data_IF_237898133519
#
_entry.id   IF_237898133519
#
_cell.length_a   1.000
_cell.length_b   1.000
_cell.length_c   1.000
_cell.angle_alpha   90.00
_cell.angle_beta   90.00
_cell.angle_gamma   90.00
#
_symmetry.space_group_name_H-M   'P 1'
#
loop_
_entity.id
_entity.type
_entity.pdbx_description
1 polymer ?
#
# COMPACT_ATOMS: atom_id res chain seq x y z
N UNK A 1 14.75 -12.49 2.25
CA UNK A 1 14.86 -13.29 1.36
C UNK A 1 13.57 -13.58 1.14
N UNK A 2 13.42 -13.31 -1.13
CA UNK A 2 12.23 -14.18 -1.42
C UNK A 2 11.96 -15.54 -1.32
N UNK A 3 10.96 -16.04 -1.26
CA UNK A 3 10.39 -17.67 -1.44
C UNK A 3 10.00 -17.99 -2.47
N UNK A 4 10.18 -19.27 -2.93
CA UNK A 4 8.96 -19.46 -4.46
C UNK A 4 8.96 -18.88 -5.44
N UNK A 5 10.44 -17.98 -6.46
CA UNK A 5 10.73 -17.36 -6.94
C UNK A 5 10.19 -18.54 -8.52
N UNK A 6 9.41 -17.60 -9.17
CA UNK A 6 9.27 -18.56 -10.21
C UNK A 6 8.23 -17.38 -11.53
N UNK A 7 8.12 -17.62 -12.57
CA UNK A 7 7.86 -17.04 -13.69
C UNK A 7 6.33 -17.35 -13.69
N UNK A 8 5.06 -16.19 -14.06
CA UNK A 8 4.00 -16.93 -13.87
C UNK A 8 3.56 -16.46 -15.62
N UNK A 9 2.52 -17.02 -15.99
CA UNK A 9 2.19 -16.74 -17.46
C UNK A 9 1.98 -15.72 -18.18
N UNK A 10 1.96 -14.94 -17.63
CA UNK A 10 1.63 -13.19 -18.00
C UNK A 10 3.13 -12.63 -17.93
N UNK A 11 3.92 -13.16 -17.69
CA UNK A 11 5.45 -13.25 -17.82
C UNK A 11 6.25 -12.33 -16.70
N UNK A 12 5.95 -11.85 -16.27
CA UNK A 12 5.88 -11.77 -14.64
C UNK A 12 6.81 -12.63 -13.64
N UNK A 13 7.69 -12.07 -13.30
CA UNK A 13 8.51 -13.05 -11.82
C UNK A 13 7.42 -12.80 -10.06
N UNK A 14 7.15 -13.62 -10.09
CA UNK A 14 6.37 -13.95 -8.37
C UNK A 14 7.18 -14.43 -8.05
N UNK A 15 6.99 -14.03 -6.32
CA UNK A 15 7.53 -14.76 -5.28
C UNK A 15 6.56 -14.78 -4.09
N UNK A 16 6.82 -14.77 -2.78
CA UNK A 16 6.79 -14.62 -1.79
C UNK A 16 7.52 -13.99 -0.53
N UNK A 17 7.45 -12.80 0.06
CA UNK A 17 8.71 -12.34 1.56
C UNK A 17 7.42 -12.62 2.80
N UNK A 18 8.03 -12.74 3.68
CA UNK A 18 7.13 -12.59 5.15
C UNK A 18 7.49 -11.11 5.30
N UNK A 19 5.92 -10.36 5.52
CA UNK A 19 6.57 -9.47 6.20
C UNK A 19 5.89 -8.92 7.83
N UNK A 20 7.51 -8.01 8.32
CA UNK A 20 6.96 -7.51 9.66
C UNK A 20 6.39 -7.03 10.44
N UNK A 21 5.93 -5.88 8.95
CA UNK A 21 4.83 -5.25 9.56
C UNK A 21 3.65 -6.22 9.74
N UNK A 22 3.07 -6.79 8.47
CA UNK A 22 1.30 -7.28 8.54
C UNK A 22 1.52 -8.52 9.57
N UNK A 23 2.69 -9.54 9.25
CA UNK A 23 2.80 -10.76 10.05
C UNK A 23 2.30 -11.87 9.38
N UNK A 24 2.80 -11.51 7.92
CA UNK A 24 1.82 -12.70 6.96
C UNK A 24 3.00 -12.87 5.68
N UNK A 25 3.04 -13.48 5.01
CA UNK A 25 3.42 -13.49 3.76
C UNK A 25 2.94 -12.60 2.67
N UNK A 26 3.55 -11.89 2.01
CA UNK A 26 3.35 -11.18 0.69
C UNK A 26 3.91 -11.47 -0.53
N UNK A 27 3.11 -11.55 -1.10
CA UNK A 27 2.70 -11.89 -2.83
C UNK A 27 4.16 -10.73 -3.20
N UNK A 28 5.01 -11.44 -4.56
CA UNK A 28 6.05 -9.72 -4.80
C UNK A 28 5.80 -10.43 -6.59
N UNK A 29 5.17 -9.51 -7.27
CA UNK A 29 5.27 -9.13 -8.09
C UNK A 29 5.99 -7.79 -9.37
N UNK A 30 6.90 -8.51 -10.20
CA UNK A 30 7.85 -7.21 -10.90
C UNK A 30 8.11 -8.14 -12.06
N UNK A 31 8.68 -7.06 -13.18
CA UNK A 31 9.03 -7.26 -14.26
C UNK A 31 10.12 -8.19 -14.16
N UNK A 32 10.44 -8.28 -15.33
CA UNK A 32 11.76 -10.12 -15.21
C UNK A 32 13.15 -9.19 -15.59
N UNK A 33 13.28 -8.03 -16.33
CA UNK A 33 14.15 -7.09 -16.23
C UNK A 33 14.79 -6.03 -15.02
N UNK A 34 13.89 -6.18 -14.02
CA UNK A 34 14.08 -5.66 -12.82
C UNK A 34 15.02 -6.57 -12.01
N UNK A 35 16.30 -5.82 -11.17
CA UNK A 35 17.18 -7.09 -10.80
C UNK A 35 16.74 -7.13 -8.94
N UNK A 36 17.02 -8.33 -8.83
CA UNK A 36 16.60 -9.26 -7.83
C UNK A 36 16.91 -8.74 -6.60
N UNK A 37 18.18 -8.02 -6.99
CA UNK A 37 18.80 -7.18 -5.87
C UNK A 37 18.24 -5.99 -5.32
N UNK A 38 17.57 -4.78 -6.37
CA UNK A 38 17.01 -4.13 -6.03
C UNK A 38 15.60 -4.16 -5.26
N UNK A 39 14.78 -5.83 -5.20
CA UNK A 39 13.72 -6.19 -5.17
C UNK A 39 13.80 -6.48 -3.76
N UNK A 40 15.01 -6.96 -3.30
CA UNK A 40 15.25 -7.61 -1.73
C UNK A 40 15.30 -6.19 -1.30
N UNK A 41 16.48 -5.44 -1.38
CA UNK A 41 16.58 -3.82 -0.68
C UNK A 41 15.30 -2.85 -0.22
N UNK A 42 14.64 -3.57 -1.34
CA UNK A 42 13.29 -2.56 -1.36
C UNK A 42 12.32 -3.30 0.05
N UNK A 43 12.62 -4.96 -0.12
CA UNK A 43 11.60 -5.57 0.92
C UNK A 43 12.38 -5.60 2.46
N UNK A 44 13.51 -4.90 2.62
CA UNK A 44 14.20 -4.87 3.37
C UNK A 44 14.00 -3.32 4.28
N UNK A 45 14.11 -2.34 3.38
CA UNK A 45 13.59 -1.03 3.41
C UNK A 45 11.85 -0.93 3.75
N UNK A 46 11.39 -1.99 3.39
CA UNK A 46 9.88 -1.71 3.75
C UNK A 46 9.76 -2.61 5.25
N UNK A 47 10.28 -3.98 5.15
CA UNK A 47 9.90 -4.44 6.83
C UNK A 47 11.26 -3.68 7.19
N UNK A 48 11.96 -2.61 7.76
CA UNK A 48 12.70 -1.48 8.28
C UNK A 48 12.09 -0.31 8.67
N UNK A 49 10.83 -0.02 7.63
CA UNK A 49 10.40 1.65 8.10
C UNK A 49 10.37 2.22 9.62
N UNK A 50 10.78 3.01 9.02
CA UNK A 50 10.51 3.78 10.88
C UNK A 50 9.16 4.41 11.27
N UNK A 51 8.58 3.82 12.56
CA UNK A 51 7.50 4.40 13.13
C UNK A 51 6.62 5.05 12.96
N UNK A 52 7.13 6.22 12.79
CA UNK A 52 6.65 7.64 12.31
C UNK A 52 5.95 7.60 11.14
N UNK A 53 6.77 6.95 9.95
CA UNK A 53 6.49 6.65 8.43
C UNK A 53 5.27 5.73 8.70
N UNK A 54 5.16 4.40 9.90
CA UNK A 54 4.57 3.88 9.62
C UNK A 54 2.74 4.65 10.25
N UNK A 55 2.90 5.00 11.45
CA UNK A 55 2.15 6.07 11.41
C UNK A 55 1.51 7.28 10.44
N UNK A 56 2.26 8.00 9.40
CA UNK A 56 1.58 8.82 7.83
C UNK A 56 0.59 7.33 7.68
N UNK A 57 1.41 6.20 7.00
CA UNK A 57 0.53 5.07 6.62
C UNK A 57 -1.02 5.06 6.94
N UNK A 58 -0.68 4.59 8.58
CA UNK A 58 -1.90 4.67 9.38
C UNK A 58 -2.96 5.61 9.24
N UNK A 59 -2.24 7.15 9.58
CA UNK A 59 -3.27 8.15 9.68
C UNK A 59 -3.51 8.27 7.70
N UNK A 60 -3.34 7.95 7.00
CA UNK A 60 -3.63 7.73 5.78
C UNK A 60 -5.13 7.02 5.45
N UNK A 61 -4.46 6.00 5.95
CA UNK A 61 -5.72 4.66 5.92
C UNK A 61 -7.01 5.28 6.91
N UNK A 62 -6.66 6.07 8.00
CA UNK A 62 -8.13 6.32 8.74
C UNK A 62 -8.76 6.93 7.82
N UNK A 63 -8.00 7.70 7.24
CA UNK A 63 -8.76 9.13 6.39
C UNK A 63 -9.54 8.39 5.66
N UNK A 64 -9.13 7.15 4.96
CA UNK A 64 -9.46 6.89 3.84
C UNK A 64 -11.08 5.92 4.32
N UNK A 65 -11.01 5.35 5.60
CA UNK A 65 -11.85 4.65 6.21
C UNK A 65 -13.00 5.86 6.66
N UNK A 66 -12.88 7.41 6.97
CA UNK A 66 -13.82 8.14 7.41
C UNK A 66 -14.72 8.83 6.22
N UNK A 67 -13.45 8.52 4.85
CA UNK A 67 -14.09 9.18 3.77
C UNK A 67 -15.33 7.77 3.44
N UNK A 68 -14.92 6.72 3.28
CA UNK A 68 -15.91 6.02 3.42
C UNK A 68 -17.17 5.56 4.13
N UNK A 69 -16.73 5.57 5.16
CA UNK A 69 -17.79 5.52 6.14
C UNK A 69 -18.72 6.84 6.38
N UNK A 70 -18.71 8.39 5.18
CA UNK A 70 -19.56 9.24 5.34
C UNK A 70 -20.44 8.96 3.87
N UNK A 71 -20.02 8.10 3.27
CA UNK A 71 -20.77 7.48 1.95
C UNK A 71 -21.13 6.24 1.90
N UNK A 72 -20.75 5.36 2.96
CA UNK A 72 -21.43 4.14 3.12
C UNK A 72 -21.31 3.47 4.69
N UNK A 73 -22.39 4.88 5.42
CA UNK A 73 -22.31 4.54 6.91
C UNK A 73 -23.18 2.97 7.23
N UNK A 74 -23.65 2.27 6.75
CA UNK A 74 -24.36 1.50 7.57
C UNK A 74 -23.23 0.09 7.03
N UNK A 75 -22.91 0.14 5.98
CA UNK A 75 -21.62 -0.95 5.38
C UNK A 75 -20.49 -0.82 6.29
N UNK A 76 -20.28 0.41 6.75
CA UNK A 76 -18.98 0.09 7.71
C UNK A 76 -19.30 0.33 9.40
N UNK A 77 -20.23 0.66 9.54
CA UNK A 77 -20.99 -0.51 10.93
C UNK A 77 -21.18 -1.69 11.10
N UNK A 78 -21.46 -2.15 9.93
CA UNK A 78 -21.76 -3.81 9.57
C UNK A 78 -20.84 -4.46 9.47
N UNK A 79 -19.12 -3.90 8.87
CA UNK A 79 -18.20 -4.80 8.53
C UNK A 79 -16.93 -4.13 9.62
N UNK A 80 -16.92 -2.86 9.97
CA UNK A 80 -16.15 -2.37 10.52
C UNK A 80 -16.24 -1.54 12.03
N UNK A 81 -17.22 -1.51 12.51
CA UNK A 81 -17.46 -0.91 13.79
C UNK A 81 -16.27 -0.41 14.29
N UNK A 82 -15.57 -1.13 15.30
CA UNK A 82 -14.94 -0.49 16.23
C UNK A 82 -13.06 -0.01 15.49
N UNK A 83 -13.18 0.34 13.97
CA UNK A 83 -11.63 0.52 13.35
C UNK A 83 -11.74 2.37 14.01
N UNK A 84 -12.32 3.60 14.14
CA UNK A 84 -11.61 4.21 15.08
C UNK A 84 -11.36 4.23 16.42
N UNK A 85 -11.79 3.55 16.63
CA UNK A 85 -12.46 3.07 19.03
C UNK A 85 -10.94 2.61 18.57
N UNK A 86 -10.13 1.48 18.19
CA UNK A 86 -9.17 0.74 18.26
C UNK A 86 -8.05 1.92 17.71
N UNK A 87 -7.96 2.47 16.99
CA UNK A 87 -7.20 3.52 16.28
C UNK A 87 -7.01 4.80 17.39
N UNK A 88 -7.82 5.60 18.16
CA UNK A 88 -7.56 6.20 18.82
C UNK A 88 -6.63 5.27 20.37
N UNK A 89 -6.88 3.96 20.04
CA UNK A 89 -5.97 3.52 21.54
C UNK A 89 -4.48 3.33 21.09
N UNK A 90 -4.62 2.61 19.90
CA UNK A 90 -3.22 2.38 18.79
C UNK A 90 -3.77 2.38 17.18
N UNK A 91 -2.57 3.64 16.83
CA UNK A 91 -3.03 4.40 15.62
C UNK A 91 -2.79 2.50 14.16
N UNK A 92 -1.78 2.01 14.96
CA UNK A 92 -1.56 0.70 13.92
C UNK A 92 -2.13 -0.54 13.96
N UNK A 93 -3.07 -0.42 14.86
CA UNK A 93 -4.32 -1.12 14.85
C UNK A 93 -5.24 -1.32 13.80
N UNK A 94 -5.25 -0.14 12.53
CA UNK A 94 -6.12 0.02 11.65
C UNK A 94 -5.38 -1.00 10.92
N UNK A 95 -4.11 -1.51 10.58
CA UNK A 95 -3.59 -2.29 9.86
C UNK A 95 -3.86 -4.19 9.99
N UNK A 96 -5.32 -4.44 10.83
CA UNK A 96 -5.58 -5.58 11.17
C UNK A 96 -6.71 -5.25 9.92
N UNK A 97 -7.10 -4.30 9.73
CA UNK A 97 -8.55 -4.27 8.62
C UNK A 97 -8.34 -4.19 7.37
N UNK A 98 -6.82 -4.12 6.93
CA UNK A 98 -5.97 -4.42 5.96
C UNK A 98 -5.58 -5.46 5.72
N UNK A 99 -5.58 -6.36 4.26
CA UNK A 99 -4.96 -7.37 4.24
C UNK A 99 -3.90 -6.99 2.48
N UNK A 100 -2.91 -6.89 2.89
CA UNK A 100 -1.84 -6.83 1.60
C UNK A 100 -1.79 -7.88 1.07
N UNK A 101 -2.09 -8.16 -0.44
CA UNK A 101 -1.95 -9.49 -0.83
C UNK A 101 -0.58 -9.21 -1.61
N UNK A 102 -0.11 -8.18 -2.54
CA UNK A 102 1.14 -7.87 -3.31
C UNK A 102 1.75 -6.82 -3.26
N UNK A 103 2.63 -6.89 -3.43
CA UNK A 103 4.21 -5.91 -3.13
C UNK A 103 4.59 -5.49 -5.07
N UNK A 104 4.08 -4.34 -5.30
CA UNK A 104 4.71 -4.84 -7.09
C UNK A 104 5.68 -3.71 -7.38
N UNK A 105 6.73 -3.85 -8.70
CA UNK A 105 7.53 -3.10 -8.87
C UNK A 105 7.15 -3.43 -10.42
N UNK A 106 7.26 -2.09 -10.68
CA UNK A 106 7.49 -1.59 -11.99
C UNK A 106 8.46 -1.26 -12.74
N UNK A 107 9.37 -1.34 -14.16
CA UNK A 107 10.10 -0.65 -14.02
C UNK A 107 10.04 0.89 -13.99
N UNK A 108 11.51 0.91 -13.71
CA UNK A 108 11.59 2.46 -13.50
C UNK A 108 11.93 3.07 -14.93
N UNK A 109 11.32 4.45 -15.48
CA UNK A 109 12.24 4.61 -16.56
C UNK A 109 13.20 5.44 -16.68
N UNK A 110 13.83 6.02 -15.17
CA UNK A 110 15.40 6.64 -15.54
C UNK A 110 16.14 6.28 -14.66
N UNK A 111 17.30 6.14 -13.89
CA UNK A 111 18.41 5.22 -13.57
C UNK A 111 18.11 5.56 -11.92
N UNK A 112 16.95 5.06 -11.21
CA UNK A 112 16.55 5.66 -9.91
C UNK A 112 16.46 4.01 -8.88
N UNK A 113 17.37 3.18 -9.69
CA UNK A 113 17.24 1.90 -9.02
C UNK A 113 17.66 2.07 -7.15
N UNK A 114 18.31 2.88 -7.03
CA UNK A 114 18.82 3.02 -5.34
C UNK A 114 18.00 4.00 -4.57
N UNK A 115 16.03 4.43 -5.13
CA UNK A 115 15.36 5.26 -4.49
C UNK A 115 14.55 4.19 -4.22
N UNK A 116 14.45 4.06 -2.43
CA UNK A 116 13.36 3.21 -1.92
C UNK A 116 11.48 3.30 -2.31
N UNK A 117 10.78 1.96 -2.72
CA UNK A 117 9.93 2.48 -3.42
C UNK A 117 9.09 1.66 -2.74
N UNK A 118 7.79 1.83 -2.10
CA UNK A 118 6.68 1.32 -1.98
C UNK A 118 5.45 0.95 -2.93
N UNK A 119 4.70 -0.09 -3.03
CA UNK A 119 3.61 -0.03 -4.06
C UNK A 119 2.75 -1.66 -3.87
N UNK A 120 1.98 -0.75 -2.54
CA UNK A 120 1.29 -2.53 -1.88
C UNK A 120 0.07 -2.42 -2.42
N UNK A 121 -0.73 -2.88 -2.87
CA UNK A 121 -2.17 -3.91 -3.02
C UNK A 121 -2.45 -4.52 -2.13
N UNK A 122 -4.10 -4.52 -2.11
CA UNK A 122 -4.55 -5.63 -1.09
C UNK A 122 -6.07 -5.19 -1.19
N UNK A 123 -6.33 -5.36 0.08
CA UNK A 123 -7.99 -5.47 0.28
C UNK A 123 -7.94 -4.95 1.90
N UNK A 124 -8.94 -4.39 1.99
CA UNK A 124 -9.99 -3.49 3.18
C UNK A 124 -11.08 -4.05 3.58
N UNK A 125 -11.63 -3.75 4.88
CA UNK A 125 -12.72 -4.38 5.39
C UNK A 125 -13.78 -4.04 5.10
N UNK A 126 -13.68 -2.44 5.17
CA UNK A 126 -14.49 -1.32 5.25
C UNK A 126 -14.72 -1.13 3.92
N UNK A 127 -14.10 -1.51 2.51
CA UNK A 127 -14.68 -1.08 1.59
C UNK A 127 -14.85 -2.70 0.73
N UNK A 128 -15.59 -3.18 0.99
CA UNK A 128 -16.10 -4.84 0.59
C UNK A 128 -15.13 -5.16 -0.66
N UNK A 129 -15.26 -4.89 -1.58
CA UNK A 129 -14.69 -5.64 -2.79
C UNK A 129 -13.61 -4.55 -3.38
N UNK A 130 -13.58 -3.21 -2.95
CA UNK A 130 -12.28 -2.11 -3.70
C UNK A 130 -11.17 -2.62 -2.46
N UNK A 131 -10.35 -3.02 -3.83
CA UNK A 131 -9.01 -3.28 -3.48
C UNK A 131 -8.51 -1.86 -2.68
N UNK A 132 -6.83 -1.98 -2.23
CA UNK A 132 -6.37 -0.62 -1.56
C UNK A 132 -5.25 -1.14 -2.47
N UNK A 133 -4.81 0.80 -2.47
CA UNK A 133 -3.27 0.88 -3.03
C UNK A 133 -2.37 1.94 -2.08
N UNK A 134 -1.27 1.66 -1.39
CA UNK A 134 -0.47 2.29 -0.87
C UNK A 134 0.64 2.95 -1.44
N UNK A 135 0.99 3.72 -2.18
CA UNK A 135 2.48 3.81 -2.63
C UNK A 135 3.14 4.87 -1.89
N UNK A 136 4.32 5.02 -1.95
CA UNK A 136 5.58 5.53 -1.41
C UNK A 136 6.61 5.63 -2.12
N UNK A 137 7.65 7.16 -1.88
CA UNK A 137 8.85 6.81 -2.39
C UNK A 137 9.46 7.87 -1.38
N UNK A 138 10.71 7.01 -1.47
CA UNK A 138 11.82 7.75 -0.38
C UNK A 138 11.29 8.27 0.77
N UNK A 139 10.24 7.39 1.24
CA UNK A 139 10.20 8.11 3.07
C UNK A 139 8.61 9.10 2.83
N UNK A 140 8.03 9.17 1.27
CA UNK A 140 7.19 10.09 1.04
C UNK A 140 6.16 9.00 0.69
N UNK A 141 5.11 9.36 1.65
CA UNK A 141 3.39 8.48 1.38
C UNK A 141 2.95 9.36 0.21
N UNK A 142 2.64 8.89 -1.08
CA UNK A 142 2.37 9.30 -2.58
C UNK A 142 0.95 9.20 -2.78
N UNK A 143 0.45 8.36 -2.50
CA UNK A 143 -0.94 7.56 -2.38
C UNK A 143 -1.33 6.71 -1.71
N UNK A 144 -2.62 6.88 -0.38
CA UNK A 144 -3.47 5.91 -0.47
C UNK A 144 -4.78 6.03 -0.54
N UNK A 145 -5.50 4.87 -1.02
CA UNK A 145 -6.95 4.81 -1.09
C UNK A 145 -7.65 3.62 -2.23
N UNK A 146 -7.94 3.77 -2.89
CA UNK A 146 -8.75 2.39 -4.10
C UNK A 146 -7.74 2.28 -4.97
N UNK A 147 -7.48 0.86 -5.36
CA UNK A 147 -6.73 0.42 -6.33
C UNK A 147 -7.59 1.49 -7.45
N UNK A 148 -5.99 1.77 -8.35
CA UNK A 148 -6.26 2.01 -9.59
C UNK A 148 -4.74 2.20 -10.17
N UNK A 149 -4.75 2.15 -11.88
CA UNK A 149 -3.40 1.42 -12.20
C UNK A 149 -2.45 2.54 -12.29
N UNK A 150 -2.17 2.36 -11.16
CA UNK A 150 -1.02 3.60 -10.90
C UNK A 150 0.40 2.58 -10.22
N UNK A 151 1.63 3.42 -10.35
CA UNK A 151 2.79 2.91 -9.68
C UNK A 151 3.80 4.24 -9.16
N UNK A 152 4.79 4.08 -8.70
CA UNK A 152 5.61 4.83 -7.91
C UNK A 152 6.48 6.00 -8.84
N UNK A 153 6.18 5.34 -10.35
CA UNK A 153 7.28 5.90 -11.13
C UNK A 153 6.22 6.81 -12.02
N UNK A 154 4.68 7.03 -11.84
CA UNK A 154 3.62 7.59 -12.94
C UNK A 154 3.23 9.16 -12.70
N UNK A 155 4.03 9.94 -13.13
CA UNK A 155 3.76 11.44 -12.75
C UNK A 155 2.08 11.68 -13.00
N UNK A 156 1.37 10.55 -12.97
CA UNK A 156 -0.48 11.49 -12.87
C UNK A 156 -0.94 11.66 -11.47
N UNK A 157 -0.49 11.44 -10.45
CA UNK A 157 -0.38 11.72 -9.29
C UNK A 157 -1.21 13.35 -8.86
N UNK A 158 -1.17 14.06 -9.85
CA UNK A 158 -1.27 15.56 -10.08
C UNK A 158 -2.66 15.49 -10.68
N UNK A 159 -2.77 15.01 -11.30
CA UNK A 159 -4.69 15.39 -11.74
C UNK A 159 -5.85 15.25 -10.80
N UNK A 160 -6.92 16.79 -10.58
CA UNK A 160 -7.74 17.17 -10.00
C UNK A 160 -8.27 15.98 -9.17
N UNK A 161 -8.77 15.34 -10.21
CA UNK A 161 -10.02 13.62 -9.92
C UNK A 161 -8.59 12.85 -9.01
N UNK A 162 -7.30 13.06 -9.01
CA UNK A 162 -6.52 12.12 -8.15
C UNK A 162 -6.59 12.43 -7.38
N UNK A 163 -6.69 13.80 -6.86
CA UNK A 163 -6.39 14.46 -5.64
C UNK A 163 -7.58 14.18 -4.62
N UNK A 164 -8.65 14.26 -5.31
CA UNK A 164 -10.03 13.71 -4.52
C UNK A 164 -10.07 12.22 -3.69
N UNK A 165 -9.44 11.38 -4.32
CA UNK A 165 -9.43 9.70 -3.58
C UNK A 165 -8.24 9.33 -3.42
N UNK A 166 -7.20 10.32 -2.97
CA UNK A 166 -6.02 10.14 -2.86
C UNK A 166 -5.71 10.60 -1.22
N UNK A 167 -5.83 9.98 -0.28
CA UNK A 167 -5.55 10.11 1.23
C UNK A 167 -4.27 9.98 2.03
N UNK A 168 -3.01 9.85 1.28
CA UNK A 168 -1.91 10.05 1.28
C UNK A 168 -1.66 11.33 2.47
N UNK A 169 -2.14 12.68 2.10
CA UNK A 169 -2.01 13.74 2.70
C UNK A 169 -3.67 14.47 3.36
N UNK A 170 -3.68 14.73 4.29
CA UNK A 170 -4.77 15.62 4.84
C UNK A 170 -5.53 16.84 3.64
N UNK A 171 -6.67 16.30 3.62
CA UNK A 171 -7.54 17.63 2.86
C UNK A 171 -7.50 18.48 3.60
N UNK A 172 -7.16 19.69 3.17
CA UNK A 172 -7.62 21.07 3.24
C UNK A 172 -9.21 21.34 3.12
N UNK A 173 -10.23 21.50 4.33
CA UNK A 173 -11.25 21.49 4.60
C UNK A 173 -11.66 23.08 3.87
#
# INVERSE_FOLDING_TARGET
MIKDLRENDLGFMVGTFYSSIFKYDIEVLFDRDISLEYIEKNIEYFNSIKQEFLFDICAALKRYYESYKKLYPDLCEELSPDILRNYEVDPVSILKYVKIGVYRFHKCSVDDENIPVINLGGDCEWAGDAEITIIAKNNQLMYVGRWQDRNVWNDRVESRMEKMFNYAMPKDI
#
